data_IF_459205001862
#
_entry.id   IF_459205001862
#
_cell.length_a   1.000
_cell.length_b   1.000
_cell.length_c   1.000
_cell.angle_alpha   90.00
_cell.angle_beta   90.00
_cell.angle_gamma   90.00
#
_symmetry.space_group_name_H-M   'P 1'
#
loop_
_entity.id
_entity.type
_entity.pdbx_description
1 polymer ?
#
# COMPACT_ATOMS: atom_id res chain seq x y z
N UNK A 1 -9.44 -17.92 -15.20
CA UNK A 1 -8.32 -17.60 -15.11
C UNK A 1 -7.88 -18.28 -16.89
N UNK A 2 -6.84 -17.34 -17.22
CA UNK A 2 -6.49 -17.34 -18.77
C UNK A 2 -5.67 -18.56 -18.75
N UNK A 3 -5.32 -19.47 -19.64
CA UNK A 3 -4.45 -20.53 -19.61
C UNK A 3 -3.36 -20.55 -20.81
N UNK A 4 -2.59 -21.40 -20.96
CA UNK A 4 -1.32 -20.81 -21.93
C UNK A 4 -1.98 -21.43 -23.19
N UNK A 5 -1.38 -20.91 -24.35
CA UNK A 5 -1.79 -20.62 -25.60
C UNK A 5 -3.32 -19.88 -26.18
N UNK A 6 -3.83 -19.42 -24.64
CA UNK A 6 -5.36 -18.37 -25.14
C UNK A 6 -4.22 -17.12 -25.51
N UNK A 7 -5.21 -16.56 -26.62
CA UNK A 7 -4.80 -15.16 -26.55
C UNK A 7 -5.83 -14.21 -26.32
N UNK A 8 -5.58 -12.82 -26.21
CA UNK A 8 -5.91 -11.81 -25.45
C UNK A 8 -5.83 -10.49 -27.03
N UNK A 9 -7.44 -10.20 -27.03
CA UNK A 9 -7.33 -9.08 -28.18
C UNK A 9 -6.43 -9.91 -30.09
N UNK A 10 -7.04 -11.17 -30.17
CA UNK A 10 -5.84 -11.78 -31.12
C UNK A 10 -4.24 -11.76 -30.78
N UNK A 11 -3.60 -11.15 -30.26
CA UNK A 11 -2.57 -10.33 -30.63
C UNK A 11 -1.68 -10.82 -29.53
N UNK A 12 -2.41 -10.88 -27.78
CA UNK A 12 -0.92 -11.20 -27.00
C UNK A 12 -1.31 -13.19 -26.59
N UNK A 13 -0.52 -13.29 -26.92
CA UNK A 13 -0.57 -15.32 -26.98
C UNK A 13 -0.28 -15.08 -24.87
N UNK A 14 -1.02 -15.99 -24.30
CA UNK A 14 -0.13 -16.36 -22.86
C UNK A 14 0.86 -17.29 -22.97
N UNK A 15 1.79 -17.26 -22.40
CA UNK A 15 2.69 -18.38 -21.95
C UNK A 15 2.75 -18.92 -20.86
N UNK A 16 2.50 -17.78 -19.90
CA UNK A 16 2.24 -18.72 -18.17
C UNK A 16 2.33 -17.62 -17.35
N UNK A 17 1.59 -18.18 -15.77
CA UNK A 17 1.24 -16.74 -15.01
C UNK A 17 2.24 -16.88 -14.17
N UNK A 18 2.70 -15.42 -14.01
CA UNK A 18 3.57 -15.11 -13.10
C UNK A 18 4.02 -14.02 -12.09
N UNK A 19 2.81 -13.92 -11.79
CA UNK A 19 2.17 -13.28 -10.63
C UNK A 19 0.37 -13.71 -10.06
N UNK A 20 -0.16 -13.94 -8.70
CA UNK A 20 -1.27 -14.17 -8.63
C UNK A 20 -1.67 -12.92 -7.26
N UNK A 21 -2.06 -11.66 -7.44
CA UNK A 21 -2.51 -10.62 -6.08
C UNK A 21 -3.92 -10.83 -6.44
N UNK A 22 -4.31 -10.11 -4.92
CA UNK A 22 -5.81 -9.87 -4.72
C UNK A 22 -6.80 -8.73 -5.34
N UNK A 23 -6.17 -8.41 -6.63
CA UNK A 23 -6.85 -7.29 -7.03
C UNK A 23 -6.63 -7.86 -8.67
N UNK A 24 -5.61 -8.33 -9.43
CA UNK A 24 -5.42 -8.68 -10.50
C UNK A 24 -4.40 -9.68 -10.66
N UNK A 25 -4.31 -10.50 -11.98
CA UNK A 25 -3.35 -11.76 -12.13
C UNK A 25 -2.37 -11.39 -12.86
N UNK A 26 -1.29 -11.51 -13.11
CA UNK A 26 -0.33 -11.29 -13.85
C UNK A 26 0.51 -12.36 -14.78
N UNK A 27 0.19 -12.24 -16.12
CA UNK A 27 0.90 -13.04 -16.80
C UNK A 27 1.92 -12.80 -17.65
N UNK A 28 2.75 -13.81 -18.18
CA UNK A 28 3.72 -13.94 -19.20
C UNK A 28 3.25 -13.64 -20.69
N UNK A 29 3.20 -12.52 -21.64
CA UNK A 29 2.86 -13.18 -23.25
C UNK A 29 4.00 -12.77 -24.07
N UNK A 30 3.08 -13.04 -25.28
CA UNK A 30 4.02 -12.59 -26.63
C UNK A 30 2.84 -11.43 -27.20
N UNK A 31 3.50 -10.63 -27.62
CA UNK A 31 2.99 -10.10 -28.40
C UNK A 31 3.22 -10.44 -30.13
N UNK A 32 2.34 -11.09 -30.51
CA UNK A 32 2.56 -11.51 -31.45
C UNK A 32 2.84 -10.96 -32.70
N UNK A 33 2.20 -9.24 -32.79
CA UNK A 33 2.46 -8.45 -34.03
C UNK A 33 4.40 -7.60 -33.93
N UNK A 34 4.56 -7.64 -32.58
CA UNK A 34 5.82 -7.24 -32.30
C UNK A 34 6.70 -8.21 -32.52
N UNK A 35 6.16 -8.73 -31.95
CA UNK A 35 7.62 -10.53 -31.42
C UNK A 35 8.12 -10.27 -30.66
N UNK A 36 7.69 -9.82 -29.29
CA UNK A 36 8.61 -9.40 -27.80
C UNK A 36 7.41 -10.05 -27.03
N UNK A 37 7.87 -10.60 -25.75
CA UNK A 37 7.54 -10.64 -24.39
C UNK A 37 6.91 -9.75 -23.83
N UNK A 38 5.78 -10.02 -23.06
CA UNK A 38 4.99 -8.76 -22.67
C UNK A 38 4.31 -9.31 -21.18
N UNK A 39 4.36 -8.41 -20.09
CA UNK A 39 3.71 -9.04 -19.03
C UNK A 39 1.84 -7.77 -18.91
N UNK A 40 1.38 -9.05 -18.58
CA UNK A 40 -0.60 -8.51 -18.65
C UNK A 40 -1.23 -9.11 -17.26
N UNK A 41 -1.44 -7.83 -16.98
CA UNK A 41 -1.94 -7.72 -15.65
C UNK A 41 -3.65 -7.34 -16.22
N UNK A 42 -4.51 -8.74 -15.56
CA UNK A 42 -5.95 -8.87 -16.13
C UNK A 42 -6.47 -9.01 -14.56
N UNK A 43 -7.32 -8.03 -14.55
CA UNK A 43 -8.18 -7.63 -13.46
C UNK A 43 -8.95 -9.16 -12.96
N UNK A 44 -8.86 -9.75 -12.42
CA UNK A 44 -9.86 -10.55 -11.45
C UNK A 44 -11.36 -10.65 -11.63
N UNK A 45 -11.64 -11.95 -12.16
CA UNK A 45 -13.12 -11.99 -12.69
C UNK A 45 -14.02 -11.72 -11.79
N UNK A 46 -13.61 -12.45 -10.13
CA UNK A 46 -14.36 -12.21 -9.07
C UNK A 46 -14.72 -10.51 -8.88
N UNK A 47 -14.00 -9.47 -9.28
CA UNK A 47 -13.37 -8.12 -9.40
C UNK A 47 -14.57 -6.94 -10.69
N UNK A 48 -14.71 -7.91 -11.47
CA UNK A 48 -15.11 -7.64 -12.92
C UNK A 48 -16.52 -6.91 -13.18
N UNK A 49 -16.95 -7.22 -12.21
CA UNK A 49 -18.32 -6.72 -12.07
C UNK A 49 -19.11 -5.78 -11.46
N UNK A 50 -17.91 -5.23 -10.38
CA UNK A 50 -17.06 -3.92 -9.70
C UNK A 50 -17.37 -2.77 -10.71
N UNK A 51 -17.74 -2.12 -10.85
CA UNK A 51 -17.36 -0.48 -11.50
C UNK A 51 -16.24 0.11 -10.78
N UNK A 52 -16.87 -0.27 -9.39
CA UNK A 52 -15.40 0.49 -8.59
C UNK A 52 -14.38 0.33 -9.03
N UNK A 53 -13.99 -1.30 -8.86
CA UNK A 53 -12.60 -1.70 -9.05
C UNK A 53 -12.32 -2.16 -10.70
N UNK A 54 -13.18 -1.61 -11.74
CA UNK A 54 -12.68 -1.44 -13.15
C UNK A 54 -12.28 0.13 -13.24
N UNK A 55 -13.09 1.17 -12.83
CA UNK A 55 -12.40 2.29 -12.78
C UNK A 55 -10.74 2.77 -12.12
N UNK A 56 -10.82 1.93 -10.87
CA UNK A 56 -9.45 2.15 -10.33
C UNK A 56 -8.60 1.37 -11.40
N UNK A 57 -8.78 0.32 -11.91
CA UNK A 57 -7.82 -0.44 -12.32
C UNK A 57 -7.82 0.63 -14.17
N UNK A 58 -8.31 0.64 -14.53
CA UNK A 58 -8.25 1.89 -16.02
C UNK A 58 -7.89 2.78 -15.89
N UNK A 59 -7.89 3.46 -14.20
CA UNK A 59 -7.36 4.72 -13.55
C UNK A 59 -5.62 4.47 -13.43
N UNK A 60 -5.46 3.35 -12.84
CA UNK A 60 -4.08 3.32 -12.62
C UNK A 60 -2.99 3.12 -14.34
N UNK A 61 -3.51 2.16 -15.06
CA UNK A 61 -3.37 2.16 -16.13
C UNK A 61 -2.98 3.73 -17.15
N UNK A 62 -3.92 4.72 -17.26
CA UNK A 62 -3.75 5.65 -18.03
C UNK A 62 -2.81 6.67 -17.11
N UNK A 63 -3.00 6.64 -15.61
CA UNK A 63 -2.00 7.18 -15.27
C UNK A 63 -0.69 7.32 -15.66
N UNK A 64 -0.14 6.13 -16.01
CA UNK A 64 0.98 5.27 -15.92
C UNK A 64 1.63 5.39 -17.36
N UNK A 65 0.60 5.49 -17.92
CA UNK A 65 0.54 5.44 -19.84
C UNK A 65 1.44 6.83 -20.57
N UNK A 66 1.81 7.25 -19.83
CA UNK A 66 2.69 8.55 -20.31
C UNK A 66 3.91 8.67 -19.74
N UNK A 67 4.20 7.93 -19.03
CA UNK A 67 5.54 8.10 -18.55
C UNK A 67 6.22 6.75 -18.98
N UNK A 68 7.59 7.40 -19.11
CA UNK A 68 8.96 6.93 -20.00
C UNK A 68 10.22 7.09 -19.43
N UNK A 69 10.43 6.65 -18.25
CA UNK A 69 11.59 6.24 -17.74
C UNK A 69 12.62 5.07 -17.37
N UNK A 70 13.86 5.19 -17.82
CA UNK A 70 14.21 3.47 -17.73
C UNK A 70 13.91 2.73 -16.31
N UNK A 71 13.62 3.46 -15.27
CA UNK A 71 13.81 3.41 -13.52
C UNK A 71 11.94 3.26 -13.83
N UNK A 72 11.23 2.93 -14.49
CA UNK A 72 9.46 3.25 -14.62
C UNK A 72 9.25 1.78 -15.53
N UNK A 73 8.16 0.91 -15.00
CA UNK A 73 7.44 -0.45 -16.08
C UNK A 73 6.69 0.81 -16.53
N UNK A 74 6.92 0.94 -18.65
CA UNK A 74 6.32 1.17 -19.35
C UNK A 74 4.75 0.54 -19.58
N UNK A 75 4.04 1.12 -19.69
CA UNK A 75 2.54 0.98 -19.76
C UNK A 75 2.35 0.78 -21.65
N UNK A 76 2.23 -0.12 -22.73
CA UNK A 76 1.84 -0.57 -24.02
C UNK A 76 0.50 -0.51 -24.46
N UNK A 77 -0.08 -1.34 -23.22
CA UNK A 77 -1.41 -1.07 -23.88
C UNK A 77 -2.51 -1.29 -22.79
N UNK A 78 -3.80 -0.79 -22.91
CA UNK A 78 -5.10 -1.02 -21.98
C UNK A 78 -6.09 -1.63 -22.73
N UNK A 79 -6.82 -2.49 -22.35
CA UNK A 79 -8.40 -2.70 -23.17
C UNK A 79 -9.27 -3.73 -22.14
N UNK A 80 -10.10 -4.02 -22.84
CA UNK A 80 -11.38 -5.16 -22.10
C UNK A 80 -11.69 -5.75 -23.47
N UNK A 81 -11.78 -7.25 -23.00
CA UNK A 81 -12.19 -8.28 -23.92
C UNK A 81 -12.82 -9.33 -23.15
N UNK A 82 -13.92 -9.70 -23.75
CA UNK A 82 -15.16 -10.88 -22.41
C UNK A 82 -15.18 -10.29 -21.55
N UNK A 83 -14.86 -8.75 -20.78
CA UNK A 83 -15.12 -8.73 -19.74
C UNK A 83 -14.17 -8.65 -18.48
N UNK A 84 -12.95 -9.03 -19.37
CA UNK A 84 -11.70 -8.93 -19.03
C UNK A 84 -11.53 -8.11 -18.95
N UNK A 85 -10.83 -7.07 -18.04
CA UNK A 85 -9.96 -5.77 -18.29
C UNK A 85 -8.64 -6.23 -18.12
N UNK A 86 -7.58 -5.63 -19.08
CA UNK A 86 -6.16 -6.23 -18.89
C UNK A 86 -4.96 -4.97 -18.95
N UNK A 87 -4.02 -4.81 -18.63
CA UNK A 87 -2.59 -4.06 -18.91
C UNK A 87 -2.29 -4.80 -19.55
N UNK A 88 -1.22 -4.32 -20.92
CA UNK A 88 -0.47 -4.70 -21.15
C UNK A 88 1.14 -3.61 -20.93
N UNK A 89 1.51 -4.56 -20.46
CA UNK A 89 3.29 -3.35 -19.51
C UNK A 89 4.32 -4.65 -19.97
N UNK A 90 5.74 -3.47 -20.21
CA UNK A 90 7.14 -4.18 -20.26
C UNK A 90 7.08 -5.70 -19.15
N UNK A 91 7.23 -6.52 -20.64
CA UNK A 91 7.95 -7.42 -19.20
C UNK A 91 9.42 -7.47 -18.59
N UNK A 92 9.35 -7.15 -17.18
CA UNK A 92 10.89 -7.53 -17.14
C UNK A 92 11.37 -8.69 -16.25
N UNK A 93 12.50 -9.36 -17.12
CA UNK A 93 13.55 -10.62 -16.86
C UNK A 93 14.12 -10.25 -15.12
N UNK A 94 13.66 -10.43 -14.39
CA UNK A 94 13.97 -10.18 -13.14
C UNK A 94 13.82 -10.67 -12.04
N UNK A 95 14.03 -10.13 -10.90
CA UNK A 95 13.12 -10.39 -9.12
C UNK A 95 12.69 -9.05 -8.54
N UNK A 96 11.61 -9.73 -7.87
CA UNK A 96 11.09 -8.22 -6.93
C UNK A 96 12.62 -8.10 -5.84
N UNK A 97 12.69 -6.68 -5.37
CA UNK A 97 13.56 -6.46 -4.34
C UNK A 97 13.07 -7.21 -2.95
N UNK A 98 12.00 -7.44 -2.68
CA UNK A 98 11.18 -8.69 -1.92
C UNK A 98 11.96 -9.94 -1.71
N UNK A 99 11.95 -10.30 -2.71
CA UNK A 99 12.59 -11.30 -3.31
C UNK A 99 13.75 -11.83 -3.35
N UNK A 100 14.78 -10.52 -3.08
CA UNK A 100 16.01 -10.64 -3.39
C UNK A 100 16.87 -10.45 -1.59
N UNK A 101 15.65 -9.65 -0.88
CA UNK A 101 15.85 -9.30 0.63
C UNK A 101 15.45 -10.65 1.13
N UNK A 102 14.23 -11.51 0.58
CA UNK A 102 14.49 -12.86 1.52
C UNK A 102 15.54 -13.70 1.03
N UNK A 103 16.14 -13.52 -0.16
CA UNK A 103 17.12 -14.64 -0.32
C UNK A 103 18.08 -13.95 0.60
N UNK A 104 18.58 -13.04 0.70
CA UNK A 104 20.29 -12.30 0.88
C UNK A 104 19.91 -11.99 2.23
N UNK A 105 18.68 -11.51 2.92
CA UNK A 105 18.74 -10.55 3.92
C UNK A 105 19.31 -8.42 3.62
N UNK A 106 19.79 -7.91 4.48
CA UNK A 106 20.03 -6.91 3.94
C UNK A 106 21.33 -7.10 3.02
N UNK A 107 21.47 -5.46 2.28
CA UNK A 107 21.94 -5.74 1.24
C UNK A 107 23.50 -5.10 1.19
N UNK A 108 24.62 -4.73 0.41
CA UNK A 108 25.83 -4.02 1.01
C UNK A 108 25.35 -2.67 0.77
N UNK A 109 26.17 -1.43 1.20
CA UNK A 109 26.17 0.03 1.25
C UNK A 109 25.63 0.92 -0.02
N UNK A 110 26.55 0.29 -1.14
CA UNK A 110 27.09 0.71 -2.49
C UNK A 110 25.50 -0.08 -3.04
N UNK A 111 25.28 -1.02 -3.22
CA UNK A 111 23.98 -1.43 -3.52
C UNK A 111 22.84 -0.97 -3.51
N UNK A 112 22.63 -0.49 -1.69
CA UNK A 112 21.76 0.37 -1.56
C UNK A 112 21.21 1.65 -1.97
N UNK A 113 22.52 2.05 -2.10
CA UNK A 113 22.57 4.06 -2.30
C UNK A 113 22.60 3.48 -4.25
N UNK A 114 22.73 2.84 -4.96
CA UNK A 114 22.82 2.36 -6.37
C UNK A 114 21.05 2.32 -6.22
N UNK A 115 20.65 1.50 -5.52
CA UNK A 115 19.45 1.06 -5.96
C UNK A 115 17.98 2.47 -5.29
N UNK A 116 19.01 3.14 -4.74
CA UNK A 116 17.49 4.25 -4.08
C UNK A 116 18.35 5.61 -5.19
N UNK A 117 19.29 5.32 -5.73
CA UNK A 117 19.44 6.58 -6.49
C UNK A 117 18.33 6.45 -7.58
N UNK A 118 18.71 5.46 -8.33
CA UNK A 118 17.74 4.81 -9.43
C UNK A 118 15.72 4.98 -8.96
N UNK A 119 15.61 4.78 -7.87
CA UNK A 119 14.35 4.53 -7.52
C UNK A 119 14.17 5.89 -7.61
N UNK A 120 14.76 6.92 -6.82
CA UNK A 120 14.27 8.88 -6.78
C UNK A 120 14.84 9.20 -7.77
N UNK A 121 15.24 8.69 -8.91
CA UNK A 121 15.31 9.40 -10.46
C UNK A 121 14.12 8.84 -10.92
N UNK A 122 13.58 7.64 -11.43
CA UNK A 122 12.57 7.37 -11.60
C UNK A 122 10.96 7.67 -11.69
N UNK A 123 11.00 7.98 -9.90
CA UNK A 123 9.99 8.68 -8.54
C UNK A 123 9.69 10.03 -8.61
N UNK A 124 10.80 10.63 -9.40
CA UNK A 124 11.02 12.55 -9.72
C UNK A 124 10.11 12.54 -10.82
N UNK A 125 10.80 11.87 -11.48
CA UNK A 125 10.01 11.50 -13.11
C UNK A 125 8.75 11.45 -12.73
N UNK A 126 7.86 10.47 -12.52
CA UNK A 126 6.66 10.63 -12.20
C UNK A 126 6.06 11.51 -11.23
N UNK A 127 6.58 12.34 -10.18
CA UNK A 127 6.38 13.44 -9.87
C UNK A 127 6.43 14.57 -10.30
N UNK A 128 6.96 14.88 -11.06
CA UNK A 128 7.12 16.00 -12.03
C UNK A 128 5.34 15.73 -12.79
N UNK A 129 5.50 14.97 -13.45
CA UNK A 129 4.28 14.48 -14.09
C UNK A 129 2.84 14.52 -13.02
N UNK A 130 3.03 14.74 -11.46
CA UNK A 130 1.76 14.88 -10.89
C UNK A 130 1.57 13.25 -10.62
N UNK A 131 2.20 12.60 -11.06
CA UNK A 131 1.82 11.18 -10.55
C UNK A 131 2.09 10.77 -9.56
N UNK A 132 1.45 10.37 -8.12
CA UNK A 132 2.17 9.76 -7.10
C UNK A 132 2.13 8.62 -6.84
N UNK A 133 3.23 7.53 -6.44
CA UNK A 133 2.85 5.91 -6.44
C UNK A 133 2.07 5.51 -5.64
N UNK A 134 2.45 5.96 -4.29
CA UNK A 134 1.35 5.65 -3.29
C UNK A 134 1.38 4.49 -2.34
N UNK A 135 2.08 3.60 -2.88
CA UNK A 135 2.20 1.85 -2.25
C UNK A 135 3.98 1.73 -2.80
N UNK A 136 4.79 2.80 -2.37
CA UNK A 136 6.23 1.88 -2.51
C UNK A 136 6.96 1.26 -1.46
N UNK A 137 7.11 -0.31 -1.93
CA UNK A 137 7.38 -1.43 -1.42
C UNK A 137 8.15 -2.44 -1.65
N UNK A 138 8.99 -2.85 -1.79
CA UNK A 138 9.92 -4.02 -2.63
C UNK A 138 9.32 -4.89 -3.19
N UNK A 139 7.90 -5.20 -3.12
CA UNK A 139 6.93 -6.02 -3.75
C UNK A 139 7.43 -5.02 -5.31
N UNK A 140 6.65 -3.92 -5.52
CA UNK A 140 6.33 -3.65 -6.35
C UNK A 140 7.89 -2.83 -6.96
N UNK A 141 8.91 -3.03 -7.04
CA UNK A 141 10.39 -2.79 -6.83
C UNK A 141 10.99 -4.06 -7.79
N UNK A 142 10.96 -4.14 -8.56
CA UNK A 142 11.85 -4.95 -9.82
C UNK A 142 13.28 -4.78 -10.17
N UNK A 143 14.22 -5.67 -9.98
CA UNK A 143 15.80 -5.54 -10.61
C UNK A 143 16.07 -6.78 -11.18
N UNK A 144 16.80 -5.82 -12.14
CA UNK A 144 16.92 -6.84 -13.37
C UNK A 144 18.83 -7.56 -13.11
N UNK A 145 19.58 -8.75 -13.59
CA UNK A 145 20.70 -9.14 -13.59
C UNK A 145 21.78 -8.13 -13.44
N UNK A 146 21.41 -7.13 -14.53
CA UNK A 146 22.22 -6.07 -14.53
C UNK A 146 22.12 -4.78 -13.81
N UNK A 147 21.77 -5.06 -12.65
CA UNK A 147 21.02 -4.08 -11.74
C UNK A 147 20.26 -2.67 -11.81
N UNK A 148 19.74 -2.88 -13.28
CA UNK A 148 18.72 -2.08 -13.29
C UNK A 148 17.48 -2.24 -12.54
N UNK A 149 16.77 -1.07 -11.96
CA UNK A 149 15.78 -1.06 -10.73
C UNK A 149 14.31 -0.56 -11.69
N UNK A 150 13.33 -1.32 -11.70
CA UNK A 150 12.62 -0.53 -12.45
C UNK A 150 11.12 -0.53 -11.08
N UNK A 151 10.69 0.91 -11.08
CA UNK A 151 9.11 0.97 -10.57
C UNK A 151 7.61 0.27 -11.24
N UNK A 152 7.10 -0.64 -10.52
CA UNK A 152 6.11 -1.48 -11.06
C UNK A 152 4.87 -0.78 -9.90
N UNK A 153 3.50 -1.02 -10.69
CA UNK A 153 1.87 -0.93 -9.60
C UNK A 153 2.23 0.14 -9.18
N UNK A 154 2.00 1.37 -10.02
CA UNK A 154 1.84 2.83 -9.36
C UNK A 154 0.26 2.75 -9.02
N UNK A 155 0.11 2.81 -7.45
CA UNK A 155 -1.14 2.51 -6.51
C UNK A 155 -2.01 3.42 -6.70
N UNK A 156 -3.00 3.94 -7.76
CA UNK A 156 -4.04 4.44 -7.45
C UNK A 156 -5.37 4.01 -6.78
N UNK A 157 -4.62 2.69 -6.35
CA UNK A 157 -6.07 1.49 -5.69
C UNK A 157 -6.39 1.74 -4.26
N UNK A 158 -5.40 2.43 -3.11
CA UNK A 158 -4.65 2.57 -2.07
C UNK A 158 -5.51 3.86 -1.31
N UNK A 159 -7.27 4.30 -1.53
CA UNK A 159 -7.68 5.00 -0.74
C UNK A 159 -7.80 3.88 0.20
N UNK A 160 -6.94 3.65 1.24
CA UNK A 160 -7.73 2.70 2.38
C UNK A 160 -8.49 3.62 3.05
N UNK A 161 -9.60 2.93 2.81
CA UNK A 161 -10.99 3.13 4.03
C UNK A 161 -10.59 2.43 4.91
N UNK A 162 -10.74 3.46 6.53
CA UNK A 162 -10.39 3.00 7.73
C UNK A 162 -10.69 1.25 7.85
N UNK A 163 -11.86 0.84 7.19
CA UNK A 163 -12.71 -0.70 7.45
C UNK A 163 -11.89 -1.59 6.69
N UNK A 164 -10.68 -1.55 5.97
CA UNK A 164 -9.76 -1.91 5.18
C UNK A 164 -8.64 -2.64 6.03
N UNK A 165 -8.03 -1.79 7.03
CA UNK A 165 -6.86 -2.06 7.37
C UNK A 165 -6.98 -3.24 8.27
N UNK A 166 -8.04 -3.99 8.53
CA UNK A 166 -8.96 -5.83 9.11
C UNK A 166 -8.75 -6.66 8.62
N UNK A 167 -8.60 -6.55 6.88
CA UNK A 167 -9.50 -7.93 6.29
C UNK A 167 -8.58 -8.37 5.42
N UNK A 168 -7.60 -8.46 5.22
CA UNK A 168 -6.54 -9.39 4.25
C UNK A 168 -5.59 -9.39 4.41
N UNK A 169 -4.52 -10.56 4.33
CA UNK A 169 -3.17 -10.93 4.24
C UNK A 169 -2.18 -9.79 3.08
N UNK A 170 -2.66 -8.87 2.42
CA UNK A 170 -2.47 -8.39 1.79
C UNK A 170 -2.06 -6.75 1.76
N UNK A 171 -3.31 -6.16 3.18
CA UNK A 171 -2.99 -5.21 3.32
C UNK A 171 -1.91 -5.22 4.70
N UNK A 172 -1.37 -6.84 5.50
CA UNK A 172 -0.45 -6.85 5.86
C UNK A 172 1.02 -6.72 5.56
N UNK A 173 1.19 -6.75 4.27
CA UNK A 173 2.39 -6.34 3.56
C UNK A 173 2.70 -4.27 3.41
N UNK A 174 1.68 -4.06 3.07
CA UNK A 174 1.70 -2.63 2.84
C UNK A 174 1.90 -1.81 3.74
N UNK A 175 1.46 -2.16 5.05
CA UNK A 175 1.33 -1.37 6.51
C UNK A 175 2.49 -1.16 7.05
N UNK A 176 3.56 -1.80 6.65
CA UNK A 176 4.79 -1.50 6.97
C UNK A 176 6.05 -0.75 6.45
N UNK A 177 5.31 0.32 5.03
CA UNK A 177 5.81 1.51 4.59
C UNK A 177 4.82 2.23 4.58
N UNK A 178 3.44 2.66 5.33
CA UNK A 178 2.52 3.39 5.56
C UNK A 178 2.84 4.05 6.02
N UNK A 179 2.73 6.14 5.90
CA UNK A 179 3.23 7.18 5.79
C UNK A 179 2.04 7.20 7.36
N UNK A 180 2.72 8.17 8.45
CA UNK A 180 1.71 8.56 9.54
C UNK A 180 0.79 9.23 9.19
N UNK A 181 0.63 10.32 7.70
CA UNK A 181 -0.85 10.88 6.94
C UNK A 181 -1.76 9.95 6.14
N UNK A 182 -1.24 8.91 6.03
CA UNK A 182 -1.82 7.92 5.21
C UNK A 182 -2.77 6.97 6.44
N UNK A 183 -1.53 6.73 7.46
CA UNK A 183 -2.50 5.82 8.79
C UNK A 183 -3.42 6.69 9.58
N UNK A 184 -3.51 8.55 9.50
CA UNK A 184 -4.60 9.14 9.93
C UNK A 184 -5.43 9.35 9.10
N UNK A 185 -5.74 8.60 8.57
CA UNK A 185 -6.48 9.17 7.03
C UNK A 185 -6.68 10.15 6.36
N UNK A 186 -5.63 10.62 6.07
CA UNK A 186 -5.06 11.94 5.14
C UNK A 186 -4.18 11.15 4.01
N UNK A 187 -4.87 12.22 2.76
CA UNK A 187 -4.40 11.64 1.77
C UNK A 187 -3.28 11.87 1.36
N UNK A 188 -2.25 10.76 0.72
CA UNK A 188 -1.10 10.53 -0.51
C UNK A 188 -0.54 12.04 -0.91
N UNK A 189 0.75 12.61 -0.40
CA UNK A 189 1.20 13.53 -1.38
C UNK A 189 2.70 13.07 -1.46
N UNK A 190 3.88 14.03 -2.42
CA UNK A 190 4.92 13.35 -2.91
C UNK A 190 5.95 13.21 -1.77
N UNK A 191 5.20 13.62 -0.33
CA UNK A 191 5.95 13.75 0.63
C UNK A 191 5.51 12.28 1.43
N UNK A 192 4.59 11.40 1.07
CA UNK A 192 4.47 10.01 1.36
C UNK A 192 5.37 8.97 0.75
N UNK A 193 5.27 9.27 -0.66
CA UNK A 193 6.00 8.43 -1.56
C UNK A 193 7.80 8.47 -0.27
N UNK A 194 8.38 9.46 -0.37
CA UNK A 194 9.80 9.71 0.29
C UNK A 194 9.22 9.16 1.42
N UNK A 195 8.37 9.28 2.41
CA UNK A 195 8.36 8.27 3.83
C UNK A 195 8.38 6.99 3.63
N UNK A 196 7.99 6.52 2.58
CA UNK A 196 8.13 5.23 1.58
C UNK A 196 9.09 4.20 1.60
N UNK A 197 10.10 4.87 0.96
CA UNK A 197 11.59 5.09 0.20
C UNK A 197 12.03 5.41 1.56
N UNK A 198 12.40 6.50 2.63
CA UNK A 198 13.23 6.26 3.77
C UNK A 198 12.81 5.19 4.39
N UNK A 199 11.89 4.23 4.84
CA UNK A 199 10.87 2.53 5.08
C UNK A 199 11.94 1.60 4.61
N UNK A 200 11.75 1.46 3.02
CA UNK A 200 12.53 0.79 2.07
C UNK A 200 14.17 0.64 1.93
N UNK A 201 14.42 1.87 2.11
CA UNK A 201 15.86 2.10 2.39
C UNK A 201 16.48 1.29 4.03
N UNK A 202 15.71 1.73 5.08
CA UNK A 202 16.05 1.32 6.24
C UNK A 202 15.67 -0.74 6.39
N UNK A 203 14.86 -1.03 5.28
CA UNK A 203 14.69 -2.50 4.94
C UNK A 203 16.15 -2.61 4.41
N UNK A 204 16.56 -2.50 3.17
CA UNK A 204 17.51 -2.74 2.15
C UNK A 204 18.78 -2.47 3.09
N UNK A 205 19.25 -1.42 4.00
CA UNK A 205 19.91 -1.46 4.90
C UNK A 205 20.48 -2.10 6.07
N UNK A 206 19.32 -3.13 6.86
CA UNK A 206 19.21 -3.95 7.69
C UNK A 206 18.36 -5.13 7.31
N UNK A 207 18.26 -5.40 6.72
CA UNK A 207 17.20 -6.89 6.20
C UNK A 207 16.32 -6.82 7.15
N UNK A 208 15.33 -6.21 7.82
CA UNK A 208 13.95 -6.05 7.83
C UNK A 208 13.34 -4.66 8.09
N UNK A 209 11.98 -4.96 8.53
CA UNK A 209 11.65 -3.38 8.30
C UNK A 209 11.58 -2.85 10.85
N UNK A 210 11.29 -1.26 10.10
CA UNK A 210 11.52 -0.59 11.20
C UNK A 210 10.76 -1.11 12.76
N UNK A 211 9.54 -1.25 12.18
CA UNK A 211 8.33 -1.43 13.21
C UNK A 211 7.76 -2.84 12.49
N UNK A 212 7.38 -3.59 13.40
CA UNK A 212 6.65 -5.20 13.60
C UNK A 212 5.54 -5.01 14.67
N UNK A 213 4.53 -5.77 14.48
CA UNK A 213 3.56 -5.90 15.70
C UNK A 213 2.66 -6.85 14.50
N UNK A 214 1.73 -7.40 15.71
CA UNK A 214 0.73 -8.67 15.56
C UNK A 214 -0.44 -8.07 14.28
N UNK A 215 -0.88 -6.92 14.49
CA UNK A 215 -1.65 -6.91 13.64
C UNK A 215 -1.57 -5.16 13.02
N UNK A 216 -1.92 -5.19 11.90
CA UNK A 216 -1.95 -3.88 11.12
C UNK A 216 -2.38 -2.53 11.64
N UNK A 217 -3.09 -2.76 12.92
CA UNK A 217 -3.72 -1.14 13.56
C UNK A 217 -2.17 -1.23 14.47
N UNK A 218 -1.53 -1.87 14.80
CA UNK A 218 -0.32 -1.80 15.68
C UNK A 218 0.82 -1.23 15.01
N UNK A 219 1.17 -1.73 13.98
CA UNK A 219 2.55 -1.24 13.32
C UNK A 219 1.94 0.10 12.48
N UNK A 220 0.68 0.37 11.94
CA UNK A 220 0.30 1.62 12.03
C UNK A 220 0.53 2.89 12.66
N UNK A 221 0.20 2.25 14.36
CA UNK A 221 0.46 3.14 15.58
C UNK A 221 2.21 3.26 15.38
N UNK A 222 2.79 2.07 15.43
CA UNK A 222 4.56 2.63 15.48
C UNK A 222 4.75 3.51 14.49
N UNK A 223 4.05 4.00 13.13
CA UNK A 223 4.85 4.54 12.04
C UNK A 223 4.08 5.95 12.30
N UNK A 224 3.15 5.88 13.16
CA UNK A 224 2.74 7.42 13.78
C UNK A 224 3.83 8.20 14.74
N UNK A 225 3.89 7.53 15.82
CA UNK A 225 4.27 7.39 17.19
C UNK A 225 5.74 7.34 17.32
N UNK A 226 6.09 5.80 16.69
CA UNK A 226 7.89 5.11 17.60
C UNK A 226 8.37 6.14 16.55
N UNK A 227 9.87 6.23 16.82
CA UNK A 227 11.07 6.82 16.47
C UNK A 227 11.85 5.48 15.55
N UNK A 228 12.15 5.53 14.25
CA UNK A 228 12.60 4.62 13.50
C UNK A 228 14.21 4.86 14.48
N UNK A 229 14.69 3.31 14.98
CA UNK A 229 15.19 2.49 15.16
C UNK A 229 17.05 3.11 14.27
N UNK A 230 17.72 3.16 14.91
CA UNK A 230 18.79 3.72 14.79
C UNK A 230 19.82 2.58 14.11
N UNK A 231 20.31 2.68 12.66
CA UNK A 231 20.98 1.90 11.61
C UNK A 231 22.59 1.39 12.30
N UNK A 232 22.75 2.60 12.45
CA UNK A 232 24.37 2.14 13.06
C UNK A 232 23.93 1.82 14.24
N UNK A 233 23.48 1.22 15.08
CA UNK A 233 23.26 0.50 16.14
C UNK A 233 23.48 -0.87 15.85
N UNK A 234 22.99 -1.42 14.98
CA UNK A 234 22.82 -2.48 13.78
C UNK A 234 24.35 -2.91 13.68
N UNK A 235 24.81 -1.55 12.35
CA UNK A 235 25.70 -1.86 11.97
C UNK A 235 26.68 -0.36 12.02
N UNK A 236 27.41 -0.28 12.49
CA UNK A 236 28.33 1.06 13.26
C UNK A 236 29.01 1.53 12.00
N UNK A 237 29.47 0.37 10.49
CA UNK A 237 30.04 1.18 9.44
C UNK A 237 29.49 1.41 8.54
N UNK A 238 27.82 1.92 8.32
CA UNK A 238 26.84 2.67 7.87
C UNK A 238 27.47 3.92 8.55
N UNK A 239 27.73 5.30 7.13
CA UNK A 239 27.90 6.54 7.52
C UNK A 239 26.80 7.23 8.37
N UNK A 240 27.16 8.43 9.30
CA UNK A 240 26.06 8.99 9.51
C UNK A 240 25.10 9.66 8.43
N UNK A 241 25.88 10.31 7.55
CA UNK A 241 24.85 10.45 6.46
C UNK A 241 23.83 9.96 5.89
N UNK A 242 24.11 8.71 5.29
CA UNK A 242 23.35 7.30 5.33
C UNK A 242 22.11 7.39 6.18
N UNK A 243 22.26 7.04 7.10
CA UNK A 243 21.24 7.25 8.49
C UNK A 243 20.65 8.15 8.95
N UNK A 244 21.47 9.84 8.23
CA UNK A 244 20.89 11.36 7.80
C UNK A 244 19.60 11.02 7.20
N UNK A 245 19.63 10.51 6.07
CA UNK A 245 18.81 10.47 4.66
C UNK A 245 17.84 9.70 5.04
N UNK A 246 18.06 8.53 5.79
CA UNK A 246 16.56 7.54 6.03
C UNK A 246 15.84 8.20 7.56
N UNK A 247 16.60 9.40 8.13
CA UNK A 247 16.00 10.25 9.43
C UNK A 247 15.01 10.92 8.78
N UNK A 248 15.65 12.05 7.86
CA UNK A 248 15.07 13.00 7.14
C UNK A 248 13.80 11.79 6.24
N UNK A 249 14.20 11.07 5.47
CA UNK A 249 12.94 11.04 4.70
C UNK A 249 12.16 9.85 5.64
N UNK A 250 11.97 9.64 6.77
CA UNK A 250 10.94 8.85 7.71
C UNK A 250 10.82 9.76 9.10
N UNK A 251 10.72 11.34 8.59
CA UNK A 251 10.23 12.49 9.89
C UNK A 251 8.74 12.31 9.91
N UNK A 252 8.33 12.01 11.04
CA UNK A 252 6.87 11.93 10.92
C UNK A 252 5.79 13.20 10.56
N UNK A 253 6.53 14.25 11.15
CA UNK A 253 6.14 15.98 10.15
C UNK A 253 6.11 15.90 8.86
N UNK A 254 5.50 15.80 7.94
CA UNK A 254 5.83 16.08 6.16
C UNK A 254 6.87 17.30 6.11
N UNK A 255 6.43 18.68 6.84
CA UNK A 255 7.50 19.52 6.73
C UNK A 255 8.86 19.19 6.93
N UNK A 256 9.16 18.16 7.81
CA UNK A 256 10.51 18.28 8.33
C UNK A 256 11.26 16.83 7.20
N UNK A 257 10.62 16.69 6.51
CA UNK A 257 10.77 15.70 5.12
C UNK A 257 11.38 16.38 4.20
N UNK A 258 12.47 15.84 3.29
CA UNK A 258 12.97 16.71 1.89
C UNK A 258 11.06 16.98 1.12
N UNK A 259 11.35 18.45 0.61
CA UNK A 259 10.39 19.18 -0.32
C UNK A 259 10.07 18.04 -1.34
N UNK A 260 11.04 17.39 -1.58
CA UNK A 260 10.94 16.81 -3.21
C UNK A 260 11.81 15.46 -3.79
N UNK A 261 10.92 14.82 -3.90
CA UNK A 261 11.75 13.34 -4.38
C UNK A 261 13.46 13.71 -4.75
N UNK A 262 13.59 14.44 -6.14
CA UNK A 262 14.35 15.63 -6.55
C UNK A 262 16.04 15.55 -5.76
N UNK A 263 15.55 16.25 -4.18
CA UNK A 263 16.16 16.65 -3.23
C UNK A 263 17.20 15.31 -2.41
N UNK A 264 15.81 14.17 -2.16
CA UNK A 264 17.14 13.16 -1.89
C UNK A 264 17.66 12.34 -2.94
N UNK A 265 17.31 12.37 -3.97
CA UNK A 265 18.05 11.61 -4.99
C UNK A 265 19.87 12.42 -4.87
N UNK A 266 19.98 14.20 -5.05
CA UNK A 266 21.12 14.76 -4.71
C UNK A 266 21.57 14.15 -3.46
N UNK A 267 21.11 14.30 -2.40
CA UNK A 267 21.29 13.89 -0.88
C UNK A 267 22.19 12.35 -0.82
N UNK A 268 21.69 11.49 -1.56
CA UNK A 268 21.99 9.87 -2.15
C UNK A 268 23.38 9.87 -2.45
N UNK A 269 23.50 11.28 -3.73
CA UNK A 269 24.56 10.77 -4.78
C UNK A 269 26.32 11.66 -4.30
N UNK A 270 25.77 12.22 -2.61
CA UNK A 270 27.07 12.79 -2.26
C UNK A 270 26.73 12.34 -0.54
N UNK A 271 26.25 10.97 -0.51
CA UNK A 271 26.25 10.50 0.86
C UNK A 271 27.42 9.86 1.43
N UNK A 272 28.14 8.93 0.86
CA UNK A 272 29.36 8.59 0.78
C UNK A 272 30.81 8.99 0.96
N UNK A 273 30.46 10.58 0.66
CA UNK A 273 31.48 11.47 0.52
C UNK A 273 31.49 12.17 1.53
N UNK A 274 30.33 12.57 2.98
CA UNK A 274 30.36 12.84 3.89
C UNK A 274 30.72 12.36 4.80
N UNK A 275 31.67 12.58 5.48
CA UNK A 275 32.07 12.48 6.97
C UNK A 275 31.68 13.15 7.80
N UNK A 276 31.84 12.51 9.24
CA UNK A 276 31.62 13.94 10.22
C UNK A 276 30.46 14.32 10.50
N UNK A 277 29.52 13.98 9.86
CA UNK A 277 28.10 14.41 10.06
C UNK A 277 27.47 14.22 11.38
N UNK A 278 27.01 15.25 12.20
CA UNK A 278 25.79 15.02 13.27
C UNK A 278 24.73 14.01 12.72
N UNK A 279 24.09 13.32 13.89
CA UNK A 279 23.03 12.20 13.46
C UNK A 279 21.70 13.65 13.72
N UNK A 280 20.86 13.89 12.90
CA UNK A 280 19.99 14.18 12.64
C UNK A 280 18.87 13.92 13.59
N UNK A 281 18.29 14.94 14.50
CA UNK A 281 17.32 14.86 15.60
C UNK A 281 16.11 15.68 15.55
N UNK A 282 15.16 15.28 15.42
CA UNK A 282 13.90 15.58 15.28
C UNK A 282 12.79 15.72 16.70
N UNK A 283 12.74 16.68 17.40
CA UNK A 283 11.75 16.70 18.09
C UNK A 283 10.35 16.85 17.75
N UNK A 284 9.32 15.88 18.91
CA UNK A 284 8.04 15.95 18.12
C UNK A 284 7.28 16.08 19.54
N UNK A 285 6.67 17.35 19.35
CA UNK A 285 5.95 17.87 20.76
C UNK A 285 5.03 16.91 20.76
N UNK A 286 4.50 16.49 21.99
CA UNK A 286 3.69 15.77 22.81
C UNK A 286 2.05 16.37 22.22
N UNK A 287 2.01 17.83 21.85
CA UNK A 287 0.50 18.14 21.70
C UNK A 287 0.09 18.55 20.32
N UNK A 288 1.64 18.05 18.86
CA UNK A 288 1.00 17.94 17.60
C UNK A 288 0.28 17.06 17.23
N UNK A 289 0.18 15.99 17.50
CA UNK A 289 -1.13 15.37 17.54
C UNK A 289 -2.34 15.12 18.33
N UNK A 290 -2.72 16.31 18.73
CA UNK A 290 -4.26 17.32 19.11
C UNK A 290 -4.58 17.56 17.99
N UNK A 291 -4.13 18.59 16.72
CA UNK A 291 -5.05 18.73 15.78
C UNK A 291 -5.52 17.47 15.07
N UNK A 292 -5.21 16.22 15.24
CA UNK A 292 -5.35 15.36 14.24
C UNK A 292 -7.33 14.88 14.89
N UNK A 293 -8.31 15.28 13.94
CA UNK A 293 -9.68 14.55 14.41
C UNK A 293 -9.49 13.08 14.00
N UNK A 294 -9.21 12.33 15.08
CA UNK A 294 -9.23 10.96 15.25
C UNK A 294 -10.65 10.82 14.55
N UNK A 295 -10.43 9.39 13.69
CA UNK A 295 -11.86 8.84 13.26
C UNK A 295 -12.67 8.32 14.31
N UNK A 296 -13.65 8.55 14.53
CA UNK A 296 -14.20 7.68 16.36
C UNK A 296 -14.08 6.56 16.14
N UNK A 297 -13.93 5.93 14.86
CA UNK A 297 -14.13 4.20 15.47
C UNK A 297 -12.78 3.97 15.49
N UNK A 298 -11.87 3.97 15.09
CA UNK A 298 -10.48 3.83 15.46
C UNK A 298 -9.84 4.03 16.65
N UNK A 299 -10.47 5.29 17.30
CA UNK A 299 -10.45 5.41 18.74
C UNK A 299 -11.14 4.50 19.51
N UNK A 300 -12.65 4.00 19.60
CA UNK A 300 -13.27 2.98 20.67
C UNK A 300 -12.37 1.61 20.44
N UNK A 301 -11.76 1.12 19.55
CA UNK A 301 -11.16 -0.01 18.79
C UNK A 301 -9.98 0.03 19.99
N UNK A 302 -9.20 1.06 19.88
CA UNK A 302 -7.83 1.32 20.67
C UNK A 302 -8.49 2.04 21.93
N UNK A 303 -9.56 1.85 22.60
CA UNK A 303 -9.68 2.01 23.71
C UNK A 303 -9.75 0.95 24.73
N UNK A 304 -10.56 0.01 23.49
CA UNK A 304 -10.96 -1.07 24.12
C UNK A 304 -10.16 -2.30 24.34
N UNK A 305 -8.52 -2.02 23.25
CA UNK A 305 -7.27 -3.08 23.58
C UNK A 305 -6.66 -2.55 24.58
N UNK A 306 -6.27 -1.12 25.36
CA UNK A 306 -5.65 -0.65 26.15
C UNK A 306 -6.29 -1.14 27.62
N UNK A 307 -7.55 -1.05 27.35
CA UNK A 307 -8.00 -1.13 28.78
C UNK A 307 -8.45 -2.63 29.42
N UNK A 308 -7.96 -3.35 28.90
CA UNK A 308 -8.06 -5.17 29.28
C UNK A 308 -6.23 -5.01 30.06
N UNK A 309 -7.04 -5.44 31.28
CA UNK A 309 -6.05 -5.49 32.17
C UNK A 309 -5.60 -7.03 31.97
N UNK A 310 -3.96 -7.09 31.46
CA UNK A 310 -3.07 -8.29 31.54
C UNK A 310 -3.55 -9.06 32.61
N UNK A 311 -4.66 -10.32 32.93
CA UNK A 311 -4.73 -11.19 33.80
C UNK A 311 -3.64 -12.76 33.85
N UNK A 312 -2.89 -12.49 35.06
CA UNK A 312 -2.14 -14.00 35.65
C UNK A 312 -3.05 -14.65 34.96
N UNK A 313 -2.02 -16.31 34.76
CA UNK A 313 -2.64 -17.48 34.69
C UNK A 313 -2.54 -17.22 36.31
N UNK A 314 -3.74 -18.00 36.75
CA UNK A 314 -4.28 -19.05 37.89
C UNK A 314 -4.77 -19.84 37.82
N UNK A 315 -5.16 -21.75 37.55
CA UNK A 315 -5.85 -22.41 37.30
C UNK A 315 -7.06 -22.52 38.57
N UNK A 316 -8.30 -22.52 38.09
CA UNK A 316 -8.77 -23.91 39.11
C UNK A 316 -10.08 -23.87 37.95
N UNK A 317 -10.55 -25.13 38.15
CA UNK A 317 -11.99 -25.81 37.63
C UNK A 317 -12.88 -25.52 38.68
N UNK A 318 -14.23 -25.16 37.85
CA UNK A 318 -15.28 -25.93 38.29
C UNK A 318 -16.38 -25.21 37.23
N UNK A 319 -17.52 -26.05 37.08
CA UNK A 319 -18.94 -26.02 36.76
C UNK A 319 -19.47 -24.69 36.91
N UNK A 320 -20.68 -24.09 36.05
CA UNK A 320 -22.40 -24.64 36.22
C UNK A 320 -22.45 -23.12 35.37
N UNK A 321 -23.39 -23.47 34.94
CA UNK A 321 -25.04 -22.69 34.01
C UNK A 321 -25.23 -21.87 33.38
N UNK A 322 -25.92 -22.00 31.99
CA UNK A 322 -26.31 -20.74 31.08
C UNK A 322 -27.41 -20.14 31.68
N UNK A 323 -26.87 -18.95 31.00
CA UNK A 323 -28.15 -18.42 31.16
C UNK A 323 -27.91 -16.87 29.93
N UNK A 324 -29.09 -17.30 29.24
CA UNK A 324 -29.40 -16.36 28.08
C UNK A 324 -29.84 -15.28 28.54
N UNK A 325 -29.64 -14.57 27.76
CA UNK A 325 -30.20 -13.03 28.03
C UNK A 325 -30.80 -12.81 26.31
N UNK A 326 -32.12 -12.46 26.33
CA UNK A 326 -33.03 -12.59 25.63
C UNK A 326 -32.86 -10.83 25.14
N UNK A 327 -32.29 -10.90 23.68
CA UNK A 327 -32.52 -9.69 22.79
C UNK A 327 -33.90 -9.95 22.23
N UNK A 328 -34.66 -8.40 23.13
CA UNK A 328 -35.69 -8.55 22.40
C UNK A 328 -36.06 -8.01 20.99
N UNK A 329 -36.26 -8.81 20.08
CA UNK A 329 -36.86 -8.89 18.65
C UNK A 329 -37.10 -8.16 18.39
N UNK A 330 -36.94 -6.65 17.66
CA UNK A 330 -37.50 -5.13 17.63
C UNK A 330 -38.68 -5.39 15.96
N UNK A 331 -38.02 -6.67 15.56
CA UNK A 331 -38.56 -7.18 14.11
C UNK A 331 -40.46 -7.13 14.07
N UNK A 332 -41.06 -7.30 15.07
CA UNK A 332 -42.59 -7.18 14.82
C UNK A 332 -42.93 -5.64 15.27
N UNK A 333 -42.37 -5.06 15.56
CA UNK A 333 -42.69 -2.96 15.71
C UNK A 333 -42.26 -2.38 14.49
N UNK A 334 -41.59 -2.71 13.40
CA UNK A 334 -41.23 -2.35 11.99
C UNK A 334 -41.72 -3.01 11.34
N UNK A 335 -42.43 -4.29 11.21
CA UNK A 335 -43.67 -4.73 10.55
C UNK A 335 -45.43 -3.82 10.75
N UNK A 336 -45.35 -3.85 12.04
CA UNK A 336 -46.42 -2.66 12.30
C UNK A 336 -46.89 -1.65 11.94
N UNK A 337 -45.23 -0.60 11.84
CA UNK A 337 -45.24 0.77 10.96
C UNK A 337 -45.72 0.89 9.72
N UNK A 338 -44.34 -0.12 8.83
CA UNK A 338 -45.14 -0.30 7.57
C UNK A 338 -46.42 -0.66 7.04
N UNK A 339 -46.99 -1.81 8.00
CA UNK A 339 -48.49 -2.25 7.44
C UNK A 339 -49.34 -1.00 7.21
N UNK A 340 -49.18 -0.14 8.71
CA UNK A 340 -49.85 1.45 9.18
C UNK A 340 -49.83 2.36 8.15
N UNK A 341 -48.52 2.96 7.76
CA UNK A 341 -48.26 3.27 6.46
C UNK A 341 -48.87 2.89 5.19
N UNK A 342 -48.99 2.03 5.08
CA UNK A 342 -49.12 1.33 3.33
C UNK A 342 -51.29 1.52 3.97
N UNK A 343 -51.71 1.43 4.42
CA UNK A 343 -53.08 1.49 4.58
C UNK A 343 -53.65 3.13 4.24
N UNK A 344 -53.19 4.00 5.53
CA UNK A 344 -52.92 5.18 5.43
C UNK A 344 -53.03 6.09 4.13
N UNK A 345 -51.95 5.19 2.71
CA UNK A 345 -51.51 5.74 1.88
C UNK A 345 -52.99 5.25 0.62
N UNK A 346 -53.58 3.82 0.92
CA UNK A 346 -54.68 3.30 0.11
C UNK A 346 -55.90 3.87 0.96
N UNK A 347 -56.17 4.15 1.62
CA UNK A 347 -57.45 5.02 2.01
C UNK A 347 -57.44 6.46 1.53
N UNK A 348 -56.21 7.16 0.93
CA UNK A 348 -55.91 8.33 0.79
C UNK A 348 -56.25 8.34 -0.71
N UNK A 349 -55.35 7.24 -1.37
CA UNK A 349 -56.47 6.96 -2.69
C UNK A 349 -57.85 6.62 -3.18
N UNK A 350 -58.21 5.90 -2.40
CA UNK A 350 -59.91 5.81 -2.34
C UNK A 350 -60.75 6.80 -2.11
N UNK A 351 -60.49 7.41 -1.32
CA UNK A 351 -61.06 9.11 -1.27
C UNK A 351 -60.69 9.93 -2.36
N UNK A 352 -59.73 9.88 -3.16
CA UNK A 352 -59.17 10.45 -4.59
C UNK A 352 -60.01 9.98 -5.72
N UNK A 353 -60.20 8.63 -5.48
CA UNK A 353 -60.94 8.17 -7.01
C UNK A 353 -63.00 8.10 -6.54
N UNK A 354 -62.97 8.22 -5.38
CA UNK A 354 -64.89 8.33 -4.74
C UNK A 354 -65.40 9.91 -4.87
N UNK A 355 -64.19 10.74 -5.07
CA UNK A 355 -64.28 12.12 -4.99
C UNK A 355 -64.60 12.88 -6.57
#
# INVERSE_FOLDING_TARGET
MLTKGQKINDRYEIIKTIGEGGMANVYLAEDTILERKVAIKVLRGDLSNDEKFIRRFKREALSVSNLSHPNIVEVYDVGEEDGNYYIVMEYIEGKTLKQLLQKRGALTLNEVIDIMTQLTDGLAHAHEAYIIHRDIKPQNIMIEDNGLVKITDFGIAMALNSTQLTQTNSVMGSVHYLPPEQANGKGSTVKSDIYSLGILMYELLTGSVPFKGDTAVEIALKHMKEKIPSIRKQNPTIPQSVENIVLKATAKNPKNRYDNVRDMYKDLQTALQRDNEKRLVYEYPENDLEETKVIPQVTKEIKQVIDKPTAKEEDSEDNSVLKEKDEKNKLPIILAVVLLGTLIVLAGVYLLITS
#
